data_IF_766712115171
#
_entry.id   IF_766712115171
#
_cell.length_a   1.000
_cell.length_b   1.000
_cell.length_c   1.000
_cell.angle_alpha   90.00
_cell.angle_beta   90.00
_cell.angle_gamma   90.00
#
_symmetry.space_group_name_H-M   'P 1'
#
loop_
_entity.id
_entity.type
_entity.pdbx_description
1 polymer ?
#
# COMPACT_ATOMS: atom_id res chain seq x y z
N UNK A 1 -12.45 -4.75 1.29
CA UNK A 1 -11.66 -5.64 0.68
C UNK A 1 -11.18 -6.62 2.35
N UNK A 2 -11.78 -7.52 2.63
CA UNK A 2 -10.35 -8.45 3.91
C UNK A 2 -9.62 -9.06 3.25
N UNK A 3 -8.65 -8.15 3.02
CA UNK A 3 -7.34 -8.68 3.23
C UNK A 3 -6.98 -9.38 4.13
N UNK A 4 -6.60 -10.53 3.75
CA UNK A 4 -6.54 -11.44 4.97
C UNK A 4 -4.67 -10.77 5.00
N UNK A 5 -4.38 -10.66 6.27
CA UNK A 5 -2.88 -10.09 6.64
C UNK A 5 -2.21 -11.89 7.41
N UNK A 6 -0.94 -12.09 7.10
CA UNK A 6 -0.44 -12.85 8.29
C UNK A 6 -0.98 -14.28 7.67
N UNK A 7 -0.57 -14.48 6.24
CA UNK A 7 -1.22 -16.41 6.34
C UNK A 7 -0.82 -17.82 6.79
N UNK A 8 0.76 -17.21 7.54
CA UNK A 8 1.18 -17.98 8.31
C UNK A 8 1.17 -18.05 9.91
N UNK A 9 0.34 -17.34 9.89
CA UNK A 9 -0.33 -17.28 11.66
C UNK A 9 0.87 -16.92 12.20
N UNK A 10 2.30 -16.50 12.18
CA UNK A 10 3.09 -15.95 12.80
C UNK A 10 2.46 -14.96 13.77
N UNK A 11 2.99 -14.78 15.12
CA UNK A 11 2.94 -14.40 16.41
C UNK A 11 3.83 -14.09 17.20
N UNK A 12 4.00 -12.22 17.33
CA UNK A 12 4.83 -11.75 18.37
C UNK A 12 4.56 -10.95 19.10
N UNK A 13 4.40 -11.10 20.48
CA UNK A 13 3.44 -9.74 21.08
C UNK A 13 4.35 -8.38 21.67
N UNK A 14 5.62 -8.59 21.12
CA UNK A 14 6.33 -6.99 20.83
C UNK A 14 5.88 -7.00 19.82
N UNK A 15 5.88 -7.49 18.84
CA UNK A 15 5.45 -6.77 17.30
C UNK A 15 3.86 -6.25 17.17
N UNK A 16 3.21 -6.57 17.96
CA UNK A 16 1.92 -6.26 18.34
C UNK A 16 1.97 -5.35 18.94
N UNK A 17 2.69 -5.11 20.19
CA UNK A 17 2.57 -3.82 20.78
C UNK A 17 2.87 -2.63 20.03
N UNK A 18 4.20 -3.17 18.80
CA UNK A 18 4.90 -1.90 18.54
C UNK A 18 3.75 -1.46 17.27
N UNK A 19 2.80 -2.11 16.14
CA UNK A 19 2.14 -2.00 15.73
C UNK A 19 0.46 -1.15 15.82
N UNK A 20 0.41 -1.51 17.70
CA UNK A 20 -0.66 -1.06 18.24
C UNK A 20 -0.29 0.73 18.21
N UNK A 21 1.01 0.51 18.91
CA UNK A 21 1.33 2.11 18.97
C UNK A 21 1.67 2.66 17.42
N UNK A 22 2.15 2.27 16.63
CA UNK A 22 1.67 2.87 15.07
C UNK A 22 0.68 3.19 15.02
N UNK A 23 -0.30 2.70 15.14
CA UNK A 23 -2.12 2.94 14.97
C UNK A 23 -2.49 4.15 16.09
N UNK A 24 -1.38 4.49 17.05
CA UNK A 24 -2.03 5.46 17.87
C UNK A 24 -1.07 6.93 17.73
N UNK A 25 0.09 6.80 17.11
CA UNK A 25 1.06 7.97 16.37
C UNK A 25 0.28 8.36 15.32
N UNK A 26 0.26 9.67 15.62
CA UNK A 26 0.06 10.88 14.38
C UNK A 26 0.81 10.95 13.37
N UNK A 27 0.23 10.39 12.07
CA UNK A 27 1.12 10.33 10.98
C UNK A 27 2.15 11.69 10.52
N UNK A 28 1.89 12.30 10.81
CA UNK A 28 2.80 13.93 10.95
C UNK A 28 3.98 13.67 12.29
N UNK A 29 4.10 12.66 13.26
CA UNK A 29 5.08 12.57 14.11
C UNK A 29 5.94 11.65 13.20
N UNK A 30 7.11 11.62 12.37
CA UNK A 30 7.99 11.50 11.56
C UNK A 30 9.20 10.82 12.18
N UNK A 31 9.26 11.52 13.25
CA UNK A 31 10.52 10.77 14.48
C UNK A 31 10.50 9.58 15.12
N UNK A 32 8.59 9.65 15.80
CA UNK A 32 8.24 8.55 16.35
C UNK A 32 8.00 7.60 15.48
N UNK A 33 7.28 7.86 14.23
CA UNK A 33 6.92 6.86 13.25
C UNK A 33 8.09 6.11 13.12
N UNK A 34 9.23 6.43 12.57
CA UNK A 34 10.30 5.95 11.93
C UNK A 34 10.74 5.21 13.32
N UNK A 35 11.22 5.47 14.76
CA UNK A 35 11.27 4.57 15.55
C UNK A 35 10.55 3.39 15.73
N UNK A 36 9.34 3.55 15.99
CA UNK A 36 8.37 2.24 15.78
C UNK A 36 9.27 1.44 15.01
N UNK A 37 8.68 2.35 13.74
CA UNK A 37 9.18 1.29 12.26
C UNK A 37 10.44 0.28 12.52
N UNK A 38 11.39 1.25 12.86
CA UNK A 38 12.88 0.23 13.38
C UNK A 38 12.99 -0.79 14.24
N UNK A 39 12.55 -0.37 15.34
CA UNK A 39 12.14 -1.62 15.99
C UNK A 39 11.17 -2.94 15.72
N UNK A 40 10.22 -2.47 14.93
CA UNK A 40 9.35 -3.84 14.71
C UNK A 40 10.24 -4.09 13.17
N UNK A 41 11.19 -3.50 12.39
CA UNK A 41 11.75 -4.28 11.36
C UNK A 41 12.86 -5.34 12.04
N UNK A 42 13.57 -4.72 13.32
CA UNK A 42 14.60 -5.16 13.55
C UNK A 42 14.03 -6.57 13.75
N UNK A 43 12.73 -7.00 14.77
CA UNK A 43 12.26 -8.85 14.83
C UNK A 43 11.58 -8.98 13.57
N UNK A 44 11.31 -8.16 12.59
CA UNK A 44 10.63 -9.04 11.13
C UNK A 44 12.06 -9.51 10.71
N UNK A 45 13.33 -8.37 10.09
CA UNK A 45 14.31 -9.08 9.66
C UNK A 45 15.00 -10.07 10.55
N UNK A 46 14.75 -10.42 11.68
CA UNK A 46 15.27 -11.60 12.68
C UNK A 46 14.19 -12.73 12.47
N UNK A 47 13.05 -12.54 12.53
CA UNK A 47 12.33 -13.84 12.73
C UNK A 47 11.50 -14.19 10.80
N UNK A 48 11.72 -13.52 10.33
CA UNK A 48 11.46 -13.67 8.75
C UNK A 48 10.10 -14.05 8.59
N UNK A 49 9.30 -13.84 8.87
CA UNK A 49 7.73 -14.32 9.09
C UNK A 49 7.45 -14.82 7.62
N UNK A 50 8.01 -13.38 6.70
CA UNK A 50 7.59 -13.35 5.47
C UNK A 50 8.95 -12.64 5.14
N UNK A 51 9.01 -13.27 3.42
CA UNK A 51 10.44 -12.77 3.11
C UNK A 51 10.13 -11.91 1.31
N UNK A 52 10.36 -10.79 1.80
CA UNK A 52 9.93 -9.39 1.21
C UNK A 52 11.09 -9.83 -0.22
N UNK A 53 10.58 -10.03 -1.62
CA UNK A 53 11.64 -10.50 -2.62
C UNK A 53 11.67 -9.01 -3.65
N UNK A 54 10.79 -8.83 -4.03
CA UNK A 54 10.21 -7.76 -5.11
C UNK A 54 9.27 -6.79 -4.88
N UNK A 55 9.12 -5.77 -5.21
CA UNK A 55 8.10 -4.69 -5.55
C UNK A 55 7.73 -4.91 -6.50
N UNK A 56 6.55 -5.70 -6.62
CA UNK A 56 5.62 -5.58 -7.69
C UNK A 56 4.97 -4.95 -8.63
N UNK A 57 5.32 -4.18 -10.04
CA UNK A 57 4.80 -3.56 -10.99
C UNK A 57 3.60 -3.76 -11.28
N UNK A 58 2.62 -3.00 -11.03
CA UNK A 58 1.77 -2.63 -12.01
C UNK A 58 1.77 -2.54 -13.24
N UNK A 59 1.17 -3.81 -14.02
CA UNK A 59 1.46 -3.16 -15.67
C UNK A 59 0.25 -3.68 -16.60
N UNK A 60 -0.49 -2.76 -16.43
CA UNK A 60 -1.72 -2.56 -16.75
C UNK A 60 -1.92 -1.57 -18.25
N UNK A 61 -2.45 -2.23 -18.94
CA UNK A 61 -2.92 -1.98 -20.68
C UNK A 61 -4.21 -0.96 -20.42
N UNK A 62 -4.47 0.20 -20.97
CA UNK A 62 -5.37 1.05 -20.96
C UNK A 62 -5.41 1.52 -21.80
N UNK A 63 -7.03 1.13 -22.63
CA UNK A 63 -7.30 1.60 -24.77
C UNK A 63 -7.77 3.42 -24.49
N UNK A 64 -7.09 4.03 -24.95
CA UNK A 64 -7.12 5.28 -25.03
C UNK A 64 -8.42 5.66 -26.24
N UNK A 65 -8.93 4.24 -27.11
CA UNK A 65 -9.95 4.53 -28.10
C UNK A 65 -10.96 5.54 -27.82
N UNK A 66 -11.81 4.95 -26.60
CA UNK A 66 -13.19 5.88 -26.17
C UNK A 66 -12.89 6.64 -24.87
N UNK A 67 -11.58 6.39 -23.98
CA UNK A 67 -11.31 6.95 -22.91
C UNK A 67 -10.02 7.76 -22.92
N UNK A 68 -10.32 9.04 -22.02
CA UNK A 68 -9.23 9.79 -21.50
C UNK A 68 -8.83 10.06 -20.19
N UNK A 69 -7.90 10.90 -19.50
CA UNK A 69 -8.10 10.84 -17.88
C UNK A 69 -8.07 9.98 -17.82
N UNK A 70 -6.38 8.65 -18.32
CA UNK A 70 -6.45 7.43 -17.30
C UNK A 70 -5.50 8.31 -15.62
N UNK A 71 -5.18 7.13 -15.24
CA UNK A 71 -4.13 8.08 -13.75
C UNK A 71 -2.84 7.80 -14.32
N UNK A 72 -2.25 8.21 -15.42
CA UNK A 72 -1.05 7.51 -15.88
C UNK A 72 -0.01 8.63 -14.96
N UNK A 73 1.02 7.62 -14.55
CA UNK A 73 2.21 8.35 -13.17
C UNK A 73 2.68 9.20 -13.54
N UNK A 74 2.49 10.32 -14.21
CA UNK A 74 2.98 11.45 -14.31
C UNK A 74 2.24 12.75 -13.05
N UNK A 75 3.16 13.10 -12.71
CA UNK A 75 2.67 14.19 -11.21
C UNK A 75 1.40 14.99 -11.70
N UNK A 76 1.38 15.35 -13.15
CA UNK A 76 -0.31 16.03 -13.35
C UNK A 76 -1.47 15.34 -13.45
N UNK A 77 -1.20 13.72 -14.06
CA UNK A 77 -2.05 12.81 -14.57
C UNK A 77 -2.21 11.49 -13.18
N UNK A 78 -1.26 11.31 -12.37
CA UNK A 78 -1.29 10.37 -11.33
C UNK A 78 -2.53 10.50 -10.20
N UNK A 79 -3.38 10.79 -10.40
CA UNK A 79 -4.30 11.17 -9.41
C UNK A 79 -4.61 9.78 -8.44
N UNK A 80 -4.43 8.34 -8.80
CA UNK A 80 -4.78 7.45 -8.05
C UNK A 80 -3.85 6.26 -8.74
N UNK A 81 -3.51 4.83 -8.29
CA UNK A 81 -3.56 3.92 -8.33
C UNK A 81 -4.44 3.55 -9.82
N UNK A 82 -4.15 3.05 -10.73
CA UNK A 82 -4.85 2.31 -11.76
C UNK A 82 -5.22 1.04 -11.93
N UNK A 83 -5.28 -0.10 -10.88
CA UNK A 83 -5.69 -1.27 -10.96
C UNK A 83 -6.84 -1.45 -10.87
N UNK A 84 -7.43 -1.99 -11.93
CA UNK A 84 -9.15 -2.75 -11.43
C UNK A 84 -9.68 -3.60 -10.70
N UNK A 85 -8.59 -4.16 -9.72
CA UNK A 85 -8.86 -5.03 -9.12
C UNK A 85 -8.66 -4.50 -7.43
N UNK A 86 -7.97 -2.71 -7.29
CA UNK A 86 -7.53 -2.24 -6.03
C UNK A 86 -9.29 -1.75 -5.43
N UNK A 87 -8.68 -1.32 -4.25
CA UNK A 87 -9.96 -0.54 -3.81
C UNK A 87 -10.58 0.74 -3.86
N UNK A 88 -9.56 1.48 -4.91
CA UNK A 88 -9.63 3.08 -4.91
C UNK A 88 -9.91 2.92 -6.83
N UNK A 89 -10.70 1.59 -7.31
CA UNK A 89 -11.04 1.95 -8.74
C UNK A 89 -11.82 2.72 -9.05
N UNK A 90 -13.22 3.00 -8.41
CA UNK A 90 -13.98 3.84 -8.40
C UNK A 90 -13.62 5.46 -8.42
N UNK A 91 -12.53 5.72 -8.39
CA UNK A 91 -11.61 6.72 -8.54
C UNK A 91 -11.14 7.29 -9.81
N UNK A 92 -11.15 6.28 -10.36
CA UNK A 92 -10.88 5.88 -11.72
C UNK A 92 -11.74 6.23 -12.55
N UNK A 93 -12.73 5.44 -12.32
CA UNK A 93 -13.99 5.29 -13.37
C UNK A 93 -14.88 6.85 -12.93
N UNK A 94 -14.69 7.60 -12.16
CA UNK A 94 -15.32 9.30 -11.83
C UNK A 94 -14.38 9.90 -12.36
N UNK A 95 -13.09 9.25 -12.59
CA UNK A 95 -12.19 10.77 -13.17
C UNK A 95 -11.48 10.45 -14.49
N UNK A 96 -12.38 8.88 -15.48
CA UNK A 96 -12.74 8.47 -16.92
C UNK A 96 -13.35 10.16 -17.76
N UNK A 97 -12.71 10.18 -18.73
CA UNK A 97 -13.79 11.06 -19.56
C UNK A 97 -14.23 10.41 -20.89
N UNK A 98 -15.47 10.27 -21.01
CA UNK A 98 -15.66 10.11 -22.87
C UNK A 98 -15.02 10.69 -23.57
N UNK A 99 -14.62 10.13 -24.70
CA UNK A 99 -14.05 10.67 -26.56
C UNK A 99 -15.32 10.97 -27.34
#
# INVERSE_FOLDING_TARGET
>A
GGHQVNFYHWENERFDELTDEVAKTHPDDLDKMQELWHEAMEIWITELPDVPILEFYHRIIMSEKRWTNWPLGGQTSGYVNEASWHLTWSLVLHGLTAK
#
